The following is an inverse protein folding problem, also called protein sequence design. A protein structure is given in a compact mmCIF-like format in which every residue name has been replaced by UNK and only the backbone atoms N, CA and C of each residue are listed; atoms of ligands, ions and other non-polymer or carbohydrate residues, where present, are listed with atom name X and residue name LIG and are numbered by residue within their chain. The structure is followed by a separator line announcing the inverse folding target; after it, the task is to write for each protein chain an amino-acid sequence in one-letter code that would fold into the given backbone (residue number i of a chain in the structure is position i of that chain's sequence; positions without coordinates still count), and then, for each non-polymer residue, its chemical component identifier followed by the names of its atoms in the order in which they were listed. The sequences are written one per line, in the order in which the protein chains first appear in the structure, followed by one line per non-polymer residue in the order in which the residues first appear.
data_IF_519777661116
#
_entry.id   IF_519777661116
#
_cell.length_a   1.000
_cell.length_b   1.000
_cell.length_c   1.000
_cell.angle_alpha   90.00
_cell.angle_beta   90.00
_cell.angle_gamma   90.00
#
_symmetry.space_group_name_H-M   'P 1'
#
loop_
_entity.id
_entity.type
_entity.pdbx_description
1 polymer ?
#
# COMPACT_ATOMS: atom_id res chain seq x y z
N UNK A 1 -10.87 -6.96 -21.13
CA UNK A 1 -11.29 -6.71 -19.84
C UNK A 1 -11.26 -4.97 -20.03
N UNK A 2 -10.62 -4.52 -21.01
CA UNK A 2 -10.77 -3.10 -20.44
C UNK A 2 -11.81 -2.16 -20.65
N UNK A 3 -12.92 -3.02 -21.57
CA UNK A 3 -14.51 -2.39 -21.94
C UNK A 3 -14.99 -2.42 -20.34
N UNK A 4 -15.25 -3.70 -19.64
CA UNK A 4 -15.49 -3.74 -18.34
C UNK A 4 -14.56 -2.62 -17.39
N UNK A 5 -13.73 -2.71 -17.18
CA UNK A 5 -13.13 -1.44 -16.37
C UNK A 5 -13.01 0.13 -16.66
N UNK A 6 -13.19 0.15 -17.64
CA UNK A 6 -13.53 1.61 -18.39
C UNK A 6 -14.83 1.91 -17.85
N UNK A 7 -15.84 0.89 -18.00
CA UNK A 7 -17.10 1.73 -17.71
C UNK A 7 -17.40 1.96 -16.47
N UNK A 8 -16.60 0.84 -15.42
CA UNK A 8 -16.71 1.46 -13.53
C UNK A 8 -15.87 2.82 -13.78
N UNK A 9 -14.50 2.60 -14.20
CA UNK A 9 -13.69 4.10 -13.82
C UNK A 9 -14.30 5.19 -14.50
N UNK A 10 -15.49 4.83 -16.01
CA UNK A 10 -16.26 6.20 -15.98
C UNK A 10 -17.48 6.41 -14.56
N UNK A 11 -17.80 5.65 -14.52
CA UNK A 11 -18.76 6.07 -13.52
C UNK A 11 -18.71 6.43 -12.12
N UNK A 12 -17.24 5.88 -11.97
CA UNK A 12 -17.05 6.63 -10.60
C UNK A 12 -16.13 8.12 -10.26
N UNK A 13 -15.40 8.49 -12.01
CA UNK A 13 -15.73 9.39 -11.84
C UNK A 13 -16.66 10.82 -12.27
N UNK A 14 -17.45 10.08 -12.46
CA UNK A 14 -18.80 11.28 -12.25
C UNK A 14 -18.77 12.61 -12.59
N UNK A 15 -17.63 12.59 -14.05
CA UNK A 15 -17.27 14.38 -14.36
C UNK A 15 -16.59 14.86 -13.66
N UNK A 16 -15.66 14.47 -12.96
CA UNK A 16 -14.69 15.27 -12.02
C UNK A 16 -13.24 14.80 -12.50
N UNK A 17 -13.05 13.77 -13.35
CA UNK A 17 -11.80 13.46 -13.95
C UNK A 17 -10.70 13.10 -13.03
N UNK A 18 -10.65 12.48 -11.89
CA UNK A 18 -9.84 11.85 -10.77
C UNK A 18 -8.81 10.73 -11.30
N UNK A 19 -9.10 10.01 -12.61
CA UNK A 19 -7.83 9.24 -13.12
C UNK A 19 -6.94 10.11 -14.13
N UNK A 20 -5.62 9.97 -13.68
CA UNK A 20 -4.58 10.67 -14.81
C UNK A 20 -4.32 9.93 -15.86
N UNK A 21 -4.17 8.28 -15.29
CA UNK A 21 -3.99 7.43 -16.25
C UNK A 21 -4.98 5.81 -16.25
N UNK A 22 -5.07 5.33 -17.16
CA UNK A 22 -5.48 3.78 -16.99
C UNK A 22 -5.64 2.47 -17.56
N UNK A 23 -4.73 1.78 -16.38
CA UNK A 23 -3.95 0.69 -17.01
C UNK A 23 -5.43 -0.27 -16.93
N UNK A 24 -5.30 -1.42 -17.48
CA UNK A 24 -5.83 -2.48 -17.35
C UNK A 24 -5.47 -3.98 -17.68
N UNK A 25 -5.48 -5.36 -18.00
CA UNK A 25 -5.16 -6.26 -17.48
C UNK A 25 -3.96 -6.62 -18.74
N UNK A 26 -4.08 -6.02 -19.87
CA UNK A 26 -3.08 -6.05 -21.31
C UNK A 26 -1.71 -5.53 -20.72
N UNK A 27 -1.62 -4.32 -20.05
CA UNK A 27 -0.31 -3.70 -19.02
C UNK A 27 0.21 -4.63 -17.91
N UNK A 28 -0.53 -5.52 -17.42
CA UNK A 28 -0.22 -6.75 -16.60
C UNK A 28 1.11 -7.37 -16.87
N UNK A 29 2.20 -7.56 -16.12
CA UNK A 29 2.77 -9.01 -16.50
C UNK A 29 1.95 -10.80 -16.16
N UNK A 30 1.90 -10.80 -17.47
CA UNK A 30 1.42 -12.54 -16.39
C UNK A 30 2.35 -13.72 -16.59
N UNK A 31 2.21 -14.02 -15.03
CA UNK A 31 3.75 -15.37 -14.85
C UNK A 31 2.61 -16.49 -14.38
N UNK A 32 3.29 -17.47 -13.69
CA UNK A 32 2.84 -18.70 -13.53
C UNK A 32 1.40 -18.64 -12.48
N UNK A 33 1.39 -17.52 -11.34
CA UNK A 33 1.26 -16.90 -10.24
C UNK A 33 0.31 -16.20 -10.23
N UNK A 34 -0.10 -15.50 -11.35
CA UNK A 34 -1.39 -14.51 -11.95
C UNK A 34 -0.45 -13.38 -12.82
N UNK A 35 -1.54 -12.43 -12.62
CA UNK A 35 -1.09 -10.95 -12.94
C UNK A 35 -0.68 -10.26 -11.61
N UNK A 36 0.81 -9.98 -12.39
CA UNK A 36 1.69 -9.03 -11.52
C UNK A 36 1.77 -7.16 -12.53
N UNK A 37 1.70 -6.17 -11.69
CA UNK A 37 1.47 -4.75 -11.70
C UNK A 37 3.28 -4.16 -11.73
N UNK A 38 3.49 -4.40 -12.37
CA UNK A 38 5.18 -3.27 -12.62
C UNK A 38 4.91 -2.03 -12.33
N UNK A 39 5.26 -2.07 -11.35
CA UNK A 39 5.05 0.01 -11.03
C UNK A 39 6.24 0.75 -11.87
N UNK A 40 7.34 -0.16 -12.12
CA UNK A 40 7.97 0.58 -13.72
C UNK A 40 7.73 0.93 -14.65
N UNK A 41 6.54 0.38 -14.69
CA UNK A 41 5.40 0.76 -16.09
C UNK A 41 5.15 2.00 -16.26
N UNK A 42 4.97 2.87 -14.88
CA UNK A 42 3.98 3.75 -14.28
C UNK A 42 5.06 4.97 -14.30
N UNK A 43 6.17 4.78 -13.09
CA UNK A 43 7.28 5.55 -12.62
C UNK A 43 8.57 5.15 -12.34
N UNK A 44 9.70 5.17 -12.86
CA UNK A 44 11.14 4.61 -12.50
C UNK A 44 11.66 4.84 -11.17
N UNK A 45 11.11 6.36 -11.04
CA UNK A 45 11.00 6.47 -9.32
C UNK A 45 10.42 5.94 -8.42
N UNK A 46 10.92 4.63 -7.64
CA UNK A 46 9.99 3.73 -6.46
C UNK A 46 9.72 4.48 -5.75
N UNK A 47 10.40 5.21 -5.24
CA UNK A 47 10.36 6.12 -3.77
C UNK A 47 8.88 7.05 -3.94
N UNK A 48 8.59 7.81 -4.96
CA UNK A 48 7.43 8.17 -5.62
C UNK A 48 6.00 7.45 -5.58
N UNK A 49 6.08 6.32 -5.68
CA UNK A 49 4.92 5.90 -6.23
C UNK A 49 5.04 4.44 -5.20
N UNK A 50 2.95 4.25 -4.80
CA UNK A 50 2.79 3.15 -4.03
C UNK A 50 1.84 2.39 -5.11
N UNK A 51 1.03 1.22 -4.32
CA UNK A 51 0.18 -0.04 -4.73
C UNK A 51 -0.85 -0.27 -3.85
N UNK A 52 -2.21 0.54 -3.62
CA UNK A 52 -3.31 -0.15 -2.90
C UNK A 52 -3.91 -1.74 -3.84
N UNK A 53 -4.05 -2.80 -3.14
CA UNK A 53 -4.54 -3.89 -3.92
C UNK A 53 -4.76 -5.38 -2.90
N UNK A 54 -5.76 -5.64 -3.14
CA UNK A 54 -6.39 -6.56 -2.40
C UNK A 54 -5.48 -8.18 -2.41
N UNK A 55 -4.99 -8.18 -3.79
CA UNK A 55 -4.31 -9.25 -4.08
C UNK A 55 -2.69 -8.96 -3.90
N UNK A 56 -2.45 -10.32 -2.74
CA UNK A 56 -0.91 -10.04 -3.05
C UNK A 56 -0.25 -10.40 -4.10
N UNK A 57 -0.37 -11.28 -5.12
CA UNK A 57 0.20 -11.39 -6.41
C UNK A 57 0.20 -10.39 -7.13
N UNK A 58 -0.55 -9.33 -7.37
CA UNK A 58 -0.41 -8.17 -7.73
C UNK A 58 1.07 -7.15 -8.04
N UNK A 59 1.28 -6.87 -6.64
CA UNK A 59 2.37 -6.13 -5.69
C UNK A 59 3.77 -7.08 -6.35
N UNK A 60 3.84 -8.77 -6.11
CA UNK A 60 4.44 -9.08 -6.10
C UNK A 60 6.51 -8.99 -6.43
N UNK A 61 6.80 -7.92 -7.14
CA UNK A 61 7.97 -7.45 -7.44
C UNK A 61 7.80 -6.17 -7.01
N UNK A 62 7.32 -5.83 -6.38
CA UNK A 62 6.89 -4.38 -5.50
C UNK A 62 6.54 -4.15 -3.88
N UNK A 63 6.73 -5.27 -3.02
CA UNK A 63 6.31 -5.76 -1.63
C UNK A 63 6.72 -4.63 -1.23
N UNK A 64 7.69 -3.69 -1.17
CA UNK A 64 7.79 -2.61 -0.19
C UNK A 64 6.98 -1.68 -0.45
N UNK A 65 6.52 -1.48 -1.55
CA UNK A 65 5.58 -0.37 -2.59
C UNK A 65 4.53 -0.84 -2.30
N UNK A 66 3.65 -2.00 -1.48
CA UNK A 66 2.39 -2.04 -1.80
C UNK A 66 1.80 -1.94 -0.42
N UNK A 67 0.49 -1.47 -0.02
CA UNK A 67 -0.20 -1.18 0.68
C UNK A 67 -1.44 -2.38 0.75
N UNK A 68 -1.53 -3.40 1.45
CA UNK A 68 -2.55 -4.06 1.24
C UNK A 68 -3.54 -3.86 2.05
N UNK A 69 -4.77 -3.99 0.67
CA UNK A 69 -6.21 -3.46 1.76
C UNK A 69 -6.94 -4.91 1.52
N UNK A 70 -8.07 -4.60 2.42
CA UNK A 70 -9.19 -6.14 2.79
C UNK A 70 -9.87 -6.38 1.13
N UNK A 71 -10.46 -7.03 0.84
CA UNK A 71 -11.01 -7.57 -0.29
C UNK A 71 -12.48 -6.96 0.33
N UNK A 72 -13.64 -6.08 -1.10
CA UNK A 72 -14.87 -6.12 -0.47
C UNK A 72 -15.54 -6.66 -1.34
N UNK A 73 -16.47 -7.11 -0.06
CA UNK A 73 -17.86 -7.68 -0.80
C UNK A 73 -19.31 -6.91 -0.71
N UNK A 74 -19.60 -6.03 -1.02
CA UNK A 74 -20.85 -5.45 -0.40
C UNK A 74 -21.09 -5.38 0.70
N UNK A 75 -20.38 -5.06 1.77
CA UNK A 75 -20.89 -4.51 3.25
C UNK A 75 -20.95 -3.56 3.54
N UNK A 76 -22.01 -2.63 3.84
CA UNK A 76 -22.46 -1.25 4.07
C UNK A 76 -21.84 -0.93 5.01
N UNK A 77 -21.18 -1.07 5.66
CA UNK A 77 -20.05 -0.85 6.72
C UNK A 77 -18.76 -0.88 6.92
N UNK A 78 -18.16 -1.15 5.69
CA UNK A 78 -17.13 -1.35 5.38
C UNK A 78 -16.02 -0.17 5.37
N UNK A 79 -14.83 0.37 6.12
CA UNK A 79 -14.29 1.37 6.40
C UNK A 79 -13.08 1.54 5.82
N UNK A 80 -12.53 0.49 5.30
CA UNK A 80 -11.15 -0.01 4.73
C UNK A 80 -10.75 1.24 3.79
N UNK A 81 -11.47 1.81 3.01
CA UNK A 81 -10.78 3.01 2.42
C UNK A 81 -10.53 4.59 2.83
N UNK A 82 -11.77 4.51 4.09
CA UNK A 82 -11.29 5.90 4.96
C UNK A 82 -9.96 5.40 6.07
N UNK A 83 -9.91 3.94 6.28
CA UNK A 83 -8.69 4.12 7.31
C UNK A 83 -7.11 4.13 6.18
N UNK A 84 -7.24 4.15 4.88
CA UNK A 84 -5.98 4.53 4.40
C UNK A 84 -5.69 6.20 4.62
N UNK A 85 -7.02 7.02 4.63
CA UNK A 85 -6.39 8.99 5.11
C UNK A 85 -5.74 9.22 5.46
N UNK A 86 -5.07 8.58 6.56
CA UNK A 86 -4.05 8.91 7.73
C UNK A 86 -2.74 9.03 7.45
N UNK A 87 -2.60 7.29 6.62
CA UNK A 87 -1.47 7.15 5.92
C UNK A 87 -0.85 8.16 4.39
N UNK A 88 -2.16 8.18 3.90
CA UNK A 88 -2.39 8.73 2.71
C UNK A 88 -1.43 10.18 2.77
N UNK A 89 -2.11 10.91 3.95
CA UNK A 89 -1.93 12.28 4.86
C UNK A 89 -0.13 12.23 4.82
N UNK A 90 -0.17 11.35 5.56
CA UNK A 90 1.22 11.46 5.85
C UNK A 90 2.21 11.37 4.58
N UNK A 91 1.90 10.28 3.81
CA UNK A 91 2.62 10.50 2.58
C UNK A 91 3.38 11.68 1.71
N UNK A 92 2.31 12.43 2.13
CA UNK A 92 2.71 14.63 1.88
C UNK A 92 4.39 15.02 2.28
N UNK A 93 4.34 14.38 3.21
CA UNK A 93 5.79 14.93 4.16
C UNK A 93 7.02 13.93 4.01
N UNK A 94 6.59 12.54 3.14
CA UNK A 94 7.87 11.43 3.06
C UNK A 94 8.47 11.98 1.78
N UNK A 95 10.13 11.65 1.92
CA UNK A 95 10.58 11.49 1.09
C UNK A 95 10.76 9.72 0.02
N UNK A 96 10.54 8.94 0.55
CA UNK A 96 10.25 7.44 0.12
C UNK A 96 8.71 7.18 0.91
N UNK A 97 7.76 6.56 -0.01
CA UNK A 97 6.81 6.02 0.57
C UNK A 97 7.09 4.46 0.71
N UNK A 98 8.25 4.17 0.59
CA UNK A 98 8.63 2.54 0.73
C UNK A 98 8.64 2.84 2.83
N UNK A 99 9.12 3.89 3.20
CA UNK A 99 9.65 3.36 4.82
C UNK A 99 8.10 2.85 5.60
N UNK A 100 7.04 3.52 4.83
CA UNK A 100 5.93 2.69 5.57
C UNK A 100 5.57 1.54 5.50
N UNK A 101 6.00 0.85 4.97
CA UNK A 101 5.97 -0.96 5.15
C UNK A 101 6.55 -1.88 5.95
N UNK A 102 7.61 -1.34 6.79
CA UNK A 102 8.67 -1.62 7.72
C UNK A 102 8.11 -1.76 9.04
N UNK A 103 6.92 -0.98 9.41
CA UNK A 103 6.60 -0.76 11.11
C UNK A 103 5.31 0.22 11.25
N UNK A 104 4.41 0.65 10.26
CA UNK A 104 3.58 1.36 10.65
C UNK A 104 1.92 0.20 11.13
N UNK A 105 1.78 -0.74 10.70
CA UNK A 105 0.80 -1.65 11.26
C UNK A 105 0.68 -1.65 12.60
N UNK A 106 1.71 -0.81 13.56
CA UNK A 106 1.88 -1.37 15.30
C UNK A 106 1.23 0.11 16.11
N UNK A 107 1.19 0.91 15.13
CA UNK A 107 1.49 2.43 15.94
C UNK A 107 0.61 3.22 15.34
N UNK A 108 -0.13 3.56 14.54
CA UNK A 108 -1.23 4.17 13.89
C UNK A 108 -2.53 4.22 14.70
N UNK A 109 -2.85 2.91 15.45
CA UNK A 109 -3.96 2.73 16.15
C UNK A 109 -3.26 2.74 18.09
N UNK A 110 -2.48 3.10 18.17
CA UNK A 110 -2.13 3.05 19.84
C UNK A 110 -1.46 4.59 19.59
N UNK A 111 -2.69 5.38 20.01
CA UNK A 111 -2.46 6.78 20.71
C UNK A 111 -1.91 6.91 22.29
N UNK A 112 -0.44 6.02 22.15
CA UNK A 112 0.23 6.53 23.47
C UNK A 112 1.79 6.82 22.74
N UNK A 113 2.28 8.05 23.31
CA UNK A 113 3.30 8.50 22.88
C UNK A 113 4.70 8.49 24.32
N UNK A 114 4.85 6.93 24.77
CA UNK A 114 5.89 6.66 24.90
C UNK A 114 6.22 5.57 25.67
N UNK A 115 6.96 4.36 24.58
CA UNK A 115 7.85 3.48 25.21
C UNK A 115 8.71 2.93 23.94
N UNK A 116 9.90 2.91 23.81
CA UNK A 116 10.70 2.36 23.99
C UNK A 116 10.73 1.54 25.31
N UNK A 117 11.39 0.43 24.57
CA UNK A 117 12.42 -0.91 26.09
C UNK A 117 13.17 -0.09 25.84
N UNK A 118 13.25 -0.84 27.55
CA UNK A 118 14.60 -0.10 28.22
C UNK A 118 15.44 -0.81 28.04
N UNK A 119 16.77 -0.64 27.05
CA UNK A 119 18.27 -1.34 27.23
C UNK A 119 18.88 -1.93 28.12
N UNK A 120 19.05 -3.25 28.41
CA UNK A 120 19.13 -4.05 29.29
C UNK A 120 20.77 -3.74 29.36
N UNK A 121 21.37 -3.16 31.02
CA UNK A 121 22.80 -3.26 30.82
C UNK A 121 23.24 -4.55 30.55
N UNK A 122 24.04 -4.81 29.89
CA UNK A 122 24.97 -6.18 30.44
C UNK A 122 25.90 -6.07 31.16
N UNK A 123 25.51 -6.48 32.68
CA UNK A 123 26.63 -6.89 33.72
C UNK A 123 27.68 -7.93 33.51
N UNK A 124 28.62 -7.57 33.23
CA UNK A 124 29.76 -8.33 33.23
C UNK A 124 29.74 -9.88 34.46
N UNK A 125 29.67 -10.91 33.92
CA UNK A 125 29.46 -12.26 35.10
C UNK A 125 31.24 -12.61 35.22
N UNK A 126 31.24 -12.78 36.79
CA UNK A 126 32.64 -12.73 37.58
C UNK A 126 33.03 -14.89 37.20
N UNK A 127 34.54 -14.55 36.98
CA UNK A 127 35.18 -15.96 36.67
C UNK A 127 34.93 -16.55 37.64
N UNK A 128 34.48 -18.31 37.93
CA UNK A 128 34.92 -19.27 38.53
C UNK A 128 35.11 -20.29 37.83
#
# INVERSE_FOLDING_TARGET
MEMYGMAVAKKLENNRKIFKQKFFRQHCTMDFNGYTKKLTTISQDLSSIFIVDNSPAAYRQNPDNAVPIKSWFSEPHDTALLELLPLLDALRFTHDVRQFSVGIFTCIACGDPHSLPPSTPHTPQPHN
#
